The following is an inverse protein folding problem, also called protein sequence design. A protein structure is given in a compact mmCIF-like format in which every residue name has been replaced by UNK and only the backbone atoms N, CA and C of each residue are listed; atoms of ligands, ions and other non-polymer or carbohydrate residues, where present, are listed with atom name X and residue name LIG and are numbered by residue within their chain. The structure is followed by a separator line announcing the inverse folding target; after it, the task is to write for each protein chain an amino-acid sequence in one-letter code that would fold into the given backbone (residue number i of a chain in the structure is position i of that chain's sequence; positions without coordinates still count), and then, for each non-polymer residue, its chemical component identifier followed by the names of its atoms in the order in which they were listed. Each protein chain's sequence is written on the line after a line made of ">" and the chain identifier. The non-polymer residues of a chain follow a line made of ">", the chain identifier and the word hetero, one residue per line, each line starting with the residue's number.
data_IF_091282638521
#
_entry.id   IF_091282638521
#
_cell.length_a   1.000
_cell.length_b   1.000
_cell.length_c   1.000
_cell.angle_alpha   90.00
_cell.angle_beta   90.00
_cell.angle_gamma   90.00
#
_symmetry.space_group_name_H-M   'P 1'
#
loop_
_entity.id
_entity.type
_entity.pdbx_description
1 polymer ?
#
# COMPACT_ATOMS: atom_id res chain seq x y z
N UNK A 1 -7.49 -6.85 -3.73
CA UNK A 1 -6.32 -5.75 -3.33
C UNK A 1 -5.48 -5.50 -4.09
N UNK A 2 -5.20 -6.25 -5.37
CA UNK A 2 -3.91 -5.92 -5.78
C UNK A 2 -4.08 -4.26 -6.81
N UNK A 3 -4.97 -4.73 -6.98
CA UNK A 3 -5.18 -2.44 -7.52
C UNK A 3 -5.29 -1.50 -6.76
N UNK A 4 -5.49 -1.82 -5.41
CA UNK A 4 -5.63 -0.68 -4.34
C UNK A 4 -4.08 -0.64 -3.92
N UNK A 5 -3.42 -1.87 -3.56
CA UNK A 5 -1.79 -1.87 -3.32
C UNK A 5 -1.04 -1.21 -5.04
N UNK A 6 -1.25 -1.44 -6.22
CA UNK A 6 -0.91 -0.36 -7.30
C UNK A 6 -1.35 1.04 -7.01
N UNK A 7 -2.68 1.62 -6.64
CA UNK A 7 -2.75 2.60 -6.26
C UNK A 7 -2.41 3.27 -5.43
N UNK A 8 -2.30 2.81 -4.15
CA UNK A 8 -1.14 3.31 -3.16
C UNK A 8 0.33 3.87 -3.85
N UNK A 9 0.46 3.01 -4.08
CA UNK A 9 2.00 2.72 -4.41
C UNK A 9 2.43 3.74 -5.30
N UNK A 10 1.43 3.80 -6.55
CA UNK A 10 1.56 5.31 -7.66
C UNK A 10 1.50 6.60 -6.50
N UNK A 11 0.44 6.88 -5.93
CA UNK A 11 0.03 8.20 -5.36
C UNK A 11 1.37 8.32 -4.57
N UNK A 12 1.68 7.09 -3.71
CA UNK A 12 2.81 7.87 -2.81
C UNK A 12 4.16 8.43 -3.64
N UNK A 13 4.07 7.39 -4.69
CA UNK A 13 5.69 7.63 -5.59
C UNK A 13 5.20 9.66 -6.34
N UNK A 14 4.00 9.73 -6.66
CA UNK A 14 3.88 10.83 -7.39
C UNK A 14 3.40 12.22 -6.45
N UNK A 15 3.89 11.64 -4.43
CA UNK A 15 3.85 12.50 -3.28
C UNK A 15 5.11 12.41 -2.82
N UNK A 16 6.01 11.71 -3.34
CA UNK A 16 7.54 12.21 -3.03
C UNK A 16 7.83 10.78 -2.13
N UNK A 17 6.92 9.84 -1.35
CA UNK A 17 7.55 8.53 -1.29
C UNK A 17 7.31 7.41 -2.15
N UNK A 18 8.96 7.15 -2.29
CA UNK A 18 9.48 6.26 -3.35
C UNK A 18 8.35 4.86 -2.94
N UNK A 19 7.86 4.20 -4.29
CA UNK A 19 6.60 3.01 -3.66
C UNK A 19 6.74 2.02 -4.80
N UNK A 20 6.91 1.17 -4.82
CA UNK A 20 6.83 0.10 -6.12
C UNK A 20 5.35 -0.90 -5.65
N UNK A 21 4.72 -1.01 -6.47
CA UNK A 21 3.89 -1.95 -6.30
C UNK A 21 4.42 -3.73 -6.65
N UNK A 22 4.70 -4.53 -5.73
CA UNK A 22 4.74 -5.68 -5.77
C UNK A 22 3.97 -6.83 -5.68
N UNK A 23 3.52 -7.43 -7.30
CA UNK A 23 2.98 -8.79 -7.22
C UNK A 23 3.61 -10.22 -6.13
N UNK A 24 2.76 -10.35 -5.34
CA UNK A 24 3.07 -11.60 -4.43
C UNK A 24 3.38 -12.71 -5.08
N UNK A 25 2.41 -13.50 -6.18
CA UNK A 25 3.12 -14.07 -7.02
C UNK A 25 4.45 -14.44 -7.86
N UNK A 26 4.49 -13.07 -8.48
CA UNK A 26 5.91 -12.85 -9.29
C UNK A 26 6.89 -12.13 -8.70
N UNK A 27 6.47 -12.00 -7.03
CA UNK A 27 7.91 -12.05 -6.31
C UNK A 27 8.08 -13.78 -5.81
N UNK A 28 7.64 -14.54 -6.39
CA UNK A 28 8.47 -15.69 -6.17
C UNK A 28 9.20 -16.04 -7.54
N UNK A 29 8.84 -15.49 -8.78
CA UNK A 29 9.23 -15.52 -9.92
C UNK A 29 10.82 -14.47 -9.92
N UNK A 30 11.53 -14.13 -9.32
CA UNK A 30 12.34 -13.21 -9.17
C UNK A 30 12.04 -11.66 -9.01
N UNK A 31 10.67 -11.13 -8.85
CA UNK A 31 10.57 -9.67 -8.48
C UNK A 31 10.95 -9.38 -6.88
N UNK A 32 11.13 -9.88 -6.28
CA UNK A 32 11.73 -10.37 -4.84
C UNK A 32 12.69 -9.35 -4.70
N UNK A 33 13.44 -9.07 -6.21
CA UNK A 33 14.67 -8.84 -6.10
C UNK A 33 14.27 -7.13 -6.09
N UNK A 34 13.07 -6.21 -6.19
CA UNK A 34 12.43 -5.21 -6.00
C UNK A 34 12.66 -4.89 -4.56
N UNK A 35 12.75 -5.74 -3.69
CA UNK A 35 12.83 -5.12 -2.25
C UNK A 35 14.61 -4.39 -1.81
N UNK A 36 14.86 -3.80 -1.20
CA UNK A 36 16.04 -3.60 -0.89
C UNK A 36 16.31 -2.73 0.55
N UNK A 37 17.33 -3.28 0.96
CA UNK A 37 17.31 -2.34 2.67
C UNK A 37 17.11 -1.19 3.06
N UNK A 38 16.39 -1.61 4.20
CA UNK A 38 15.53 -0.55 5.11
C UNK A 38 14.54 -0.07 3.66
N UNK A 39 13.39 -0.87 3.12
CA UNK A 39 12.19 -0.80 2.39
C UNK A 39 11.31 -1.18 3.96
N UNK A 40 10.00 -0.67 3.44
CA UNK A 40 9.39 -1.48 4.34
C UNK A 40 8.04 -1.83 3.24
N UNK A 41 7.58 -3.26 3.65
CA UNK A 41 6.84 -4.45 2.70
C UNK A 41 5.48 -3.98 3.90
N UNK A 42 4.42 -3.66 2.55
CA UNK A 42 2.96 -2.87 2.93
C UNK A 42 2.10 -4.59 2.38
N UNK A 43 1.73 -4.83 3.33
CA UNK A 43 0.80 -5.98 2.81
C UNK A 43 -0.96 -5.73 2.94
N UNK A 44 -1.07 -6.14 1.72
CA UNK A 44 -3.09 -6.02 1.52
C UNK A 44 -3.61 -7.18 1.23
N UNK A 45 -4.52 -7.45 2.34
CA UNK A 45 -5.62 -8.78 2.12
C UNK A 45 -6.52 -8.42 2.90
N UNK A 46 -7.85 -8.38 2.31
CA UNK A 46 -9.16 -8.34 3.69
C UNK A 46 -9.03 -9.84 4.39
N UNK A 47 -8.93 -10.51 3.70
CA UNK A 47 -9.14 -12.18 4.84
C UNK A 47 -7.91 -11.54 4.97
N UNK A 48 -6.76 -11.57 4.91
CA UNK A 48 -5.76 -11.89 6.42
C UNK A 48 -4.93 -13.27 5.86
N UNK A 49 -5.38 -14.14 4.90
CA UNK A 49 -5.57 -15.82 4.17
C UNK A 49 -4.76 -15.97 2.98
N UNK A 50 -4.43 -15.07 2.45
CA UNK A 50 -3.66 -14.93 1.09
C UNK A 50 -2.39 -15.69 0.68
N UNK A 51 -2.67 -16.53 0.49
CA UNK A 51 -1.55 -17.22 0.33
C UNK A 51 0.02 -17.20 0.23
N UNK A 52 0.23 -16.56 -1.13
CA UNK A 52 1.05 -15.74 -1.72
C UNK A 52 1.45 -14.66 -0.70
N UNK A 53 0.62 -14.17 -0.14
CA UNK A 53 1.59 -12.93 0.63
C UNK A 53 1.59 -13.59 1.67
N UNK A 54 1.63 -14.79 2.45
CA UNK A 54 1.72 -15.37 3.76
C UNK A 54 3.09 -16.14 3.60
N UNK A 55 3.23 -16.76 2.09
CA UNK A 55 4.79 -16.92 1.79
C UNK A 55 5.78 -16.19 1.43
N UNK A 56 5.48 -14.80 0.85
CA UNK A 56 6.13 -13.56 0.79
C UNK A 56 6.81 -13.65 2.31
N UNK A 57 6.36 -13.27 3.26
CA UNK A 57 6.92 -12.38 4.60
C UNK A 57 8.38 -13.54 4.98
N UNK A 58 8.59 -14.75 4.73
CA UNK A 58 9.21 -15.19 5.03
C UNK A 58 10.40 -15.55 4.14
N UNK A 59 10.21 -15.14 2.94
CA UNK A 59 11.07 -14.82 1.81
C UNK A 59 11.85 -13.62 1.79
N UNK A 60 10.80 -12.44 2.08
CA UNK A 60 11.46 -11.16 2.72
C UNK A 60 12.40 -10.85 3.50
N UNK A 61 12.14 -11.75 4.31
CA UNK A 61 12.70 -11.69 5.73
C UNK A 61 14.01 -12.40 5.43
N UNK A 62 13.95 -13.62 4.62
CA UNK A 62 15.34 -14.00 4.15
C UNK A 62 16.56 -13.15 3.59
N UNK A 63 15.84 -12.48 2.26
CA UNK A 63 16.43 -11.91 1.82
C UNK A 63 17.01 -10.62 2.39
N UNK A 64 16.20 -10.06 3.68
CA UNK A 64 16.53 -8.58 4.44
C UNK A 64 16.20 -8.70 5.74
N UNK A 65 17.17 -9.77 6.77
CA UNK A 65 16.51 -10.10 8.30
C UNK A 65 16.15 -8.49 8.96
N UNK A 66 15.03 -8.75 9.35
CA UNK A 66 14.55 -7.55 10.31
C UNK A 66 13.61 -6.56 9.20
N UNK A 67 13.30 -6.71 8.22
CA UNK A 67 12.55 -6.15 7.43
C UNK A 67 11.32 -5.41 8.10
N UNK A 68 10.83 -4.42 7.94
CA UNK A 68 9.70 -3.75 8.63
C UNK A 68 8.12 -4.15 8.05
N UNK A 69 7.29 -4.41 8.63
CA UNK A 69 6.25 -5.07 7.99
C UNK A 69 5.17 -4.32 8.46
N UNK A 70 3.94 -3.72 7.17
CA UNK A 70 2.50 -2.80 7.74
C UNK A 70 1.76 -4.31 6.73
N UNK A 71 0.96 -4.40 7.67
CA UNK A 71 -0.74 -5.20 7.24
C UNK A 71 -1.68 -4.23 6.93
N UNK A 72 -2.69 -4.42 5.92
CA UNK A 72 -3.96 -3.73 5.87
C UNK A 72 -4.92 -4.50 6.09
N UNK A 73 -5.40 -4.97 6.72
CA UNK A 73 -6.66 -6.41 6.76
C UNK A 73 -7.98 -6.34 6.77
N UNK A 74 -9.07 -6.56 6.98
CA UNK A 74 -10.35 -6.80 7.71
C UNK A 74 -10.28 -7.56 9.08
N UNK A 75 -9.28 -8.42 9.11
CA UNK A 75 -8.98 -9.01 10.56
C UNK A 75 -7.52 -8.98 10.69
N UNK A 76 -7.86 -8.02 11.59
CA UNK A 76 -5.97 -7.87 12.63
C UNK A 76 -5.74 -9.12 13.14
N UNK A 77 -6.76 -9.91 13.78
CA UNK A 77 -6.67 -11.01 14.25
C UNK A 77 -6.05 -12.42 13.58
N UNK A 78 -5.82 -13.02 12.49
CA UNK A 78 -5.60 -13.50 11.20
C UNK A 78 -4.07 -13.64 10.90
N UNK A 79 -3.63 -14.63 10.67
CA UNK A 79 -2.53 -15.23 10.49
C UNK A 79 -1.60 -14.13 10.15
N UNK A 80 -1.73 -13.34 9.02
CA UNK A 80 -1.02 -12.08 8.52
C UNK A 80 -0.85 -10.79 9.48
N UNK A 81 -1.89 -10.71 10.43
CA UNK A 81 -1.92 -9.84 11.01
C UNK A 81 -1.01 -10.39 12.17
N UNK A 82 -0.51 -11.39 12.88
CA UNK A 82 0.56 -11.93 13.93
C UNK A 82 1.36 -11.93 13.45
N UNK A 83 1.96 -11.66 12.03
CA UNK A 83 3.28 -11.79 11.05
C UNK A 83 4.21 -10.30 10.88
N UNK A 84 2.89 -8.94 11.47
CA UNK A 84 4.06 -8.08 10.97
C UNK A 84 4.24 -7.07 12.30
N UNK A 85 4.70 -5.81 11.77
CA UNK A 85 4.87 -5.58 12.82
C UNK A 85 4.02 -4.04 13.19
N UNK A 86 2.93 -4.20 12.20
CA UNK A 86 1.88 -3.27 12.30
C UNK A 86 1.02 -3.69 11.65
N UNK A 87 -0.25 -3.68 12.23
CA UNK A 87 -1.47 -4.04 11.67
C UNK A 87 -2.19 -3.17 11.76
N UNK A 88 -3.04 -2.74 10.51
CA UNK A 88 -3.91 -2.10 10.32
C UNK A 88 -5.14 -2.31 9.69
N UNK A 89 -6.48 -2.18 10.81
CA UNK A 89 -7.69 -3.03 10.56
C UNK A 89 -8.90 -2.21 9.59
N UNK A 90 -9.66 -2.59 8.35
CA UNK A 90 -10.73 -2.02 7.80
C UNK A 90 -11.57 -2.18 8.64
N UNK A 91 -11.81 -2.54 10.02
CA UNK A 91 -13.10 -2.84 11.06
C UNK A 91 -13.81 -3.27 10.48
N UNK A 92 -14.13 -4.68 9.84
CA UNK A 92 -14.77 -5.50 9.08
C UNK A 92 -16.10 -4.91 8.14
N UNK A 93 -15.38 -3.96 7.16
CA UNK A 93 -17.00 -3.49 6.59
C UNK A 93 -18.09 -4.79 6.00
N UNK A 94 -19.17 -4.61 5.70
CA UNK A 94 -19.96 -5.43 5.49
C UNK A 94 -20.13 -5.19 4.05
N UNK A 95 -19.86 -6.13 2.89
CA UNK A 95 -20.08 -6.06 1.51
C UNK A 95 -21.72 -5.23 1.12
N UNK A 96 -21.52 -4.63 0.15
CA UNK A 96 -23.00 -3.97 -0.26
C UNK A 96 -23.22 -4.93 -1.39
N UNK A 97 -22.46 -5.65 -1.89
CA UNK A 97 -23.25 -6.65 -2.88
C UNK A 97 -23.99 -8.12 -2.43
N UNK A 98 -24.85 -8.09 -3.07
CA UNK A 98 -26.24 -8.82 -2.72
C UNK A 98 -26.01 -10.15 -2.18
N UNK A 99 -24.76 -10.76 -2.40
CA UNK A 99 -23.85 -11.93 -1.93
C UNK A 99 -22.89 -11.84 -0.96
N UNK A 100 -22.76 -11.07 -0.47
CA UNK A 100 -21.89 -10.55 0.48
C UNK A 100 -20.60 -11.14 0.40
N UNK A 101 -20.00 -11.04 -1.28
CA UNK A 101 -18.86 -11.99 -1.76
C UNK A 101 -18.26 -11.17 -2.35
N UNK A 102 -18.35 -10.03 -3.19
CA UNK A 102 -17.72 -9.29 -3.89
C UNK A 102 -17.09 -8.15 -3.19
N UNK A 103 -15.84 -7.78 -3.53
CA UNK A 103 -14.99 -6.89 -2.38
C UNK A 103 -15.65 -5.41 -3.04
N UNK A 104 -15.93 -4.78 -2.54
CA UNK A 104 -16.82 -3.56 -2.38
C UNK A 104 -16.47 -2.60 -1.38
N UNK A 105 -17.20 -2.44 -0.26
CA UNK A 105 -17.15 -1.90 0.80
C UNK A 105 -15.66 -2.11 1.34
N UNK A 106 -15.11 -3.21 1.47
CA UNK A 106 -13.92 -3.49 1.99
C UNK A 106 -12.71 -2.67 0.94
N UNK A 107 -12.89 -3.01 0.03
CA UNK A 107 -12.17 -2.77 -1.45
C UNK A 107 -11.87 -0.46 -1.29
N UNK A 108 -13.14 -0.12 -1.49
CA UNK A 108 -13.38 1.25 -0.47
C UNK A 108 -12.82 1.57 0.89
N UNK A 109 -13.03 1.17 1.72
CA UNK A 109 -11.94 0.60 2.97
C UNK A 109 -10.38 1.39 2.91
N UNK A 110 -10.02 0.22 1.92
CA UNK A 110 -8.60 0.18 2.44
C UNK A 110 -8.11 1.28 1.36
N UNK A 111 -9.03 1.45 0.05
CA UNK A 111 -8.16 2.98 -0.69
C UNK A 111 -8.46 4.14 0.38
N UNK A 112 -9.66 4.32 1.60
CA UNK A 112 -9.14 5.54 1.66
C UNK A 112 -8.38 5.26 2.93
N UNK A 113 -7.87 4.42 3.61
CA UNK A 113 -6.97 3.95 4.45
C UNK A 113 -5.69 4.57 3.75
N UNK A 114 -5.63 3.28 2.63
CA UNK A 114 -4.32 4.05 1.58
C UNK A 114 -4.18 5.50 1.59
N UNK A 115 -4.75 6.69 1.00
CA UNK A 115 -5.07 7.71 1.00
C UNK A 115 -4.68 8.62 2.95
N UNK A 116 -5.53 7.91 3.36
CA UNK A 116 -4.94 8.91 4.58
C UNK A 116 -3.32 8.22 4.80
N UNK A 117 -2.59 7.32 4.92
CA UNK A 117 -1.39 7.09 4.69
C UNK A 117 -0.23 8.16 3.75
N UNK A 118 -0.73 8.22 2.70
CA UNK A 118 -0.45 9.05 1.72
C UNK A 118 -0.32 10.43 2.44
N UNK A 119 -1.47 11.17 2.92
CA UNK A 119 -1.59 12.40 3.17
C UNK A 119 -0.82 12.14 4.76
N UNK A 120 -0.41 11.45 5.36
CA UNK A 120 0.24 11.26 6.66
C UNK A 120 1.99 11.08 5.97
N UNK A 121 2.03 11.07 5.00
CA UNK A 121 3.63 11.13 4.25
C UNK A 121 4.10 12.35 3.95
N UNK A 122 2.89 13.15 3.08
CA UNK A 122 3.35 13.92 2.74
C UNK A 122 3.26 15.45 3.72
N UNK A 123 2.57 15.05 4.71
CA UNK A 123 2.98 16.00 5.96
C UNK A 123 4.04 15.65 6.74
N UNK A 124 4.78 14.45 6.91
CA UNK A 124 5.40 13.65 7.63
C UNK A 124 7.40 14.27 6.63
N UNK A 125 7.38 14.35 5.49
CA UNK A 125 8.20 14.98 4.66
C UNK A 125 8.08 16.07 4.32
N UNK A 126 6.94 16.88 4.56
CA UNK A 126 6.96 18.45 4.48
C UNK A 126 6.76 18.63 2.83
N UNK A 127 5.93 17.94 2.38
CA UNK A 127 5.84 18.13 0.57
C UNK A 127 5.11 18.89 0.51
N UNK A 128 5.73 20.26 -0.62
CA UNK A 128 5.31 21.02 -1.12
C UNK A 128 4.40 21.07 -2.18
N UNK A 129 4.13 22.45 -2.24
CA UNK A 129 3.20 22.73 -4.03
C UNK A 129 4.43 22.58 -4.81
N UNK A 130 5.34 23.11 -4.75
CA UNK A 130 6.61 23.03 -5.34
C UNK A 130 7.20 21.69 -6.06
N UNK A 131 7.08 20.98 -5.01
CA UNK A 131 7.70 19.35 -4.94
C UNK A 131 6.51 18.51 -6.01
N UNK A 132 5.23 18.92 -5.60
CA UNK A 132 4.22 18.48 -6.46
C UNK A 132 4.50 18.75 -8.13
N UNK A 133 4.53 20.08 -7.96
CA UNK A 133 4.71 20.74 -9.61
C UNK A 133 5.74 19.76 -10.38
N UNK A 134 7.03 19.35 -9.59
CA UNK A 134 8.47 19.15 -9.78
C UNK A 134 7.86 17.24 -10.61
N UNK A 135 7.08 16.84 -9.85
CA UNK A 135 6.73 15.35 -10.57
C UNK A 135 5.29 15.45 -11.11
N UNK A 136 4.39 16.02 -11.90
CA UNK A 136 3.30 16.56 -12.08
C UNK A 136 3.64 17.64 -13.51
N UNK A 137 4.12 17.32 -14.49
CA UNK A 137 4.45 18.61 -15.71
C UNK A 137 3.36 18.61 -16.61
N UNK A 138 1.86 17.75 -16.28
CA UNK A 138 1.17 18.31 -17.82
C UNK A 138 -0.12 17.94 -16.83
N UNK A 139 -1.08 18.04 -17.46
CA UNK A 139 -2.57 17.83 -17.38
C UNK A 139 -2.78 19.58 -16.07
N UNK A 140 -4.28 19.26 -16.04
CA UNK A 140 -4.99 20.27 -15.02
C UNK A 140 -4.17 20.39 -13.68
N UNK A 141 -3.75 19.54 -12.70
CA UNK A 141 -3.31 19.35 -11.66
C UNK A 141 -1.48 20.23 -11.63
N UNK A 142 -1.05 19.49 -12.38
CA UNK A 142 0.73 20.19 -13.28
C UNK A 142 0.21 21.84 -13.17
N UNK A 143 -0.56 22.04 -13.92
CA UNK A 143 -1.20 23.89 -14.25
C UNK A 143 -1.51 24.22 -12.99
N UNK A 144 -2.26 23.70 -12.51
CA UNK A 144 -2.51 24.69 -11.17
C UNK A 144 -1.60 24.36 -10.27
N UNK A 145 -0.47 23.40 -9.81
CA UNK A 145 0.51 23.13 -8.73
C UNK A 145 1.52 24.32 -9.62
N UNK A 146 1.80 25.27 -10.25
CA UNK A 146 2.64 26.43 -10.55
C UNK A 146 1.77 27.51 -11.02
N UNK A 147 0.41 27.67 -10.50
CA UNK A 147 -0.44 28.95 -11.20
C UNK A 147 -0.25 30.01 -9.63
N UNK A 148 0.77 29.57 -8.32
CA UNK A 148 0.76 30.50 -7.36
C UNK A 148 2.33 30.63 -6.91
N UNK A 149 3.58 30.44 -8.44
CA UNK A 149 4.43 31.03 -8.33
C UNK A 149 4.71 32.35 -9.42
#
# INVERSE_FOLDING_TARGET
>A
AGQIGHNIATTLSSTGTPSIFLHPTEAQHGDLGMIQKNDILFLISNSGKTKEILELLPLAERLFPGIHTIALTGHPENELGSMVDVCLSTGYPKEVCPLGLTPTTSTTVMTVLGDIIVVAMMEKINFTKSDYALRHHSGYLGKKSRADE
#
